data_IF_562080233959
#
_entry.id   IF_562080233959
#
_cell.length_a   1.000
_cell.length_b   1.000
_cell.length_c   1.000
_cell.angle_alpha   90.00
_cell.angle_beta   90.00
_cell.angle_gamma   90.00
#
_symmetry.space_group_name_H-M   'P 1'
#
loop_
_entity.id
_entity.type
_entity.pdbx_description
1 polymer ?
#
# COMPACT_ATOMS: atom_id res chain seq x y z
N UNK A 1 -62.83 -8.61 -42.57
CA UNK A 1 -62.57 -7.34 -41.22
C UNK A 1 -62.74 -7.97 -40.15
N UNK A 2 -62.36 -8.37 -39.73
CA UNK A 2 -62.04 -7.82 -38.19
C UNK A 2 -60.91 -7.36 -37.61
N UNK A 3 -60.71 -6.13 -37.02
CA UNK A 3 -59.63 -5.94 -36.22
C UNK A 3 -59.49 -6.18 -34.72
N UNK A 4 -58.40 -6.44 -34.52
CA UNK A 4 -58.31 -6.59 -32.64
C UNK A 4 -57.14 -7.18 -32.66
N UNK A 5 -56.39 -6.12 -31.90
CA UNK A 5 -54.75 -6.46 -31.55
C UNK A 5 -54.30 -7.55 -30.54
N UNK A 6 -52.98 -7.89 -30.91
CA UNK A 6 -52.52 -9.00 -29.85
C UNK A 6 -51.88 -7.70 -28.99
N UNK A 7 -51.88 -8.17 -27.54
CA UNK A 7 -51.08 -7.62 -26.33
C UNK A 7 -50.29 -8.35 -26.36
N UNK A 8 -48.87 -8.62 -26.25
CA UNK A 8 -47.76 -9.08 -25.71
C UNK A 8 -47.43 -8.69 -24.44
N UNK A 9 -46.54 -8.95 -23.18
CA UNK A 9 -46.42 -8.55 -22.32
C UNK A 9 -44.69 -8.54 -22.68
N UNK A 10 -43.55 -7.59 -22.70
CA UNK A 10 -42.39 -7.29 -22.22
C UNK A 10 -41.86 -7.96 -21.58
N UNK A 11 -40.88 -9.50 -21.82
CA UNK A 11 -40.31 -10.04 -20.91
C UNK A 11 -39.04 -9.03 -20.24
N UNK A 12 -39.19 -8.67 -19.39
CA UNK A 12 -38.12 -8.14 -18.66
C UNK A 12 -36.76 -8.73 -17.41
N UNK A 13 -36.16 -9.90 -18.71
CA UNK A 13 -35.22 -10.33 -18.13
C UNK A 13 -33.62 -9.17 -17.58
N UNK A 14 -33.85 -8.77 -16.18
CA UNK A 14 -32.77 -7.83 -15.89
C UNK A 14 -31.72 -9.02 -15.37
N UNK A 15 -30.83 -9.20 -16.34
CA UNK A 15 -29.17 -9.40 -16.40
C UNK A 15 -28.24 -9.00 -15.24
N UNK A 16 -28.10 -9.25 -13.86
CA UNK A 16 -27.79 -8.85 -13.06
C UNK A 16 -26.14 -9.44 -13.57
N UNK A 17 -25.27 -8.73 -13.88
CA UNK A 17 -23.63 -8.71 -14.04
C UNK A 17 -23.09 -8.66 -12.87
N UNK A 18 -23.14 -10.16 -12.08
CA UNK A 18 -22.28 -9.90 -10.80
C UNK A 18 -20.79 -9.93 -11.21
N UNK A 19 -20.03 -9.06 -11.37
CA UNK A 19 -18.54 -8.83 -11.17
C UNK A 19 -18.29 -9.66 -10.11
N UNK A 20 -17.40 -11.00 -10.42
CA UNK A 20 -17.40 -11.72 -9.50
C UNK A 20 -15.65 -11.14 -9.19
N UNK A 21 -15.89 -10.20 -7.94
CA UNK A 21 -14.60 -10.16 -7.03
C UNK A 21 -13.95 -11.54 -7.27
N UNK A 22 -13.06 -11.42 -7.54
CA UNK A 22 -11.66 -12.57 -7.27
C UNK A 22 -11.51 -12.77 -6.28
N UNK A 23 -12.31 -13.95 -5.65
CA UNK A 23 -11.81 -15.01 -4.17
C UNK A 23 -10.24 -15.39 -4.40
N UNK A 24 -9.77 -14.27 -3.46
CA UNK A 24 -7.78 -14.73 -3.09
C UNK A 24 -7.98 -15.43 -2.76
N UNK A 25 -7.04 -16.58 -2.60
CA UNK A 25 -6.86 -17.55 -1.96
C UNK A 25 -5.92 -17.24 -1.10
N UNK A 26 -5.91 -17.47 0.50
CA UNK A 26 -4.74 -17.36 1.55
C UNK A 26 -3.49 -17.64 0.74
N UNK A 27 -2.50 -16.35 0.91
CA UNK A 27 -1.17 -16.56 0.27
C UNK A 27 -1.16 -15.91 -1.30
N UNK A 28 -2.19 -16.47 -2.13
CA UNK A 28 -1.95 -15.69 -3.34
C UNK A 28 -1.68 -14.51 -3.54
N UNK A 29 -2.19 -13.84 -2.41
CA UNK A 29 -2.35 -11.78 -2.54
C UNK A 29 -0.75 -11.53 -2.59
N UNK A 30 -0.41 -12.16 -1.36
CA UNK A 30 1.41 -11.97 -0.93
C UNK A 30 2.38 -11.88 -2.34
N UNK A 31 1.99 -13.41 -3.00
CA UNK A 31 3.07 -13.90 -4.06
C UNK A 31 2.60 -13.12 -5.37
N UNK A 32 1.61 -12.29 -5.57
CA UNK A 32 1.22 -11.58 -6.44
C UNK A 32 2.03 -10.37 -6.28
N UNK A 33 1.64 -9.96 -5.09
CA UNK A 33 2.07 -8.38 -5.03
C UNK A 33 3.32 -8.44 -5.18
N UNK A 34 4.13 -9.62 -3.96
CA UNK A 34 5.51 -10.00 -4.47
C UNK A 34 6.38 -9.72 -5.64
N UNK A 35 5.79 -10.73 -6.21
CA UNK A 35 5.96 -10.32 -8.38
C UNK A 35 6.03 -9.00 -8.37
N UNK A 36 4.97 -8.04 -8.35
CA UNK A 36 4.99 -6.87 -8.59
C UNK A 36 6.50 -5.81 -8.07
N UNK A 37 6.30 -6.03 -7.22
CA UNK A 37 7.50 -5.21 -6.18
C UNK A 37 8.99 -5.70 -6.50
N UNK A 38 9.15 -7.18 -6.35
CA UNK A 38 10.31 -7.39 -6.83
C UNK A 38 11.23 -7.10 -7.72
N UNK A 39 10.51 -6.35 -8.94
CA UNK A 39 11.92 -5.86 -10.11
C UNK A 39 11.80 -4.52 -9.57
N UNK A 40 11.27 -3.49 -8.79
CA UNK A 40 11.72 -2.60 -8.62
C UNK A 40 12.26 -1.90 -8.19
N UNK A 41 13.51 -1.32 -8.64
CA UNK A 41 15.22 -1.01 -8.05
C UNK A 41 16.11 -2.25 -7.96
N UNK A 42 15.97 -2.77 -8.48
CA UNK A 42 16.58 -4.10 -8.53
C UNK A 42 17.73 -3.99 -9.53
N UNK A 43 18.91 -3.79 -8.93
CA UNK A 43 20.40 -3.53 -9.31
C UNK A 43 20.42 -4.86 -10.54
N UNK A 44 21.13 -5.17 -11.91
CA UNK A 44 21.22 -5.58 -12.66
C UNK A 44 22.51 -6.66 -12.11
N UNK A 45 23.92 -5.86 -12.21
CA UNK A 45 24.92 -6.28 -11.68
C UNK A 45 25.08 -7.51 -10.21
N UNK A 46 24.47 -6.39 -9.58
CA UNK A 46 24.81 -6.83 -8.21
C UNK A 46 23.29 -7.54 -7.32
N UNK A 47 22.30 -7.42 -8.59
CA UNK A 47 21.67 -8.90 -8.04
C UNK A 47 20.23 -7.84 -6.81
N UNK A 48 21.03 -7.21 -6.02
CA UNK A 48 20.42 -6.45 -4.76
C UNK A 48 19.47 -5.02 -5.16
N UNK A 49 19.06 -4.74 -4.62
CA UNK A 49 18.44 -3.17 -4.60
C UNK A 49 18.83 -2.13 -4.23
N UNK A 50 19.20 -0.83 -4.78
CA UNK A 50 19.08 0.25 -4.65
C UNK A 50 17.44 1.30 -5.06
N UNK A 51 16.97 1.33 -4.15
CA UNK A 51 15.96 2.16 -3.81
C UNK A 51 15.89 3.57 -2.67
N UNK A 52 17.16 4.07 -3.13
CA UNK A 52 16.98 5.18 -2.11
C UNK A 52 15.77 6.54 -2.24
N UNK A 53 15.55 6.79 -1.01
CA UNK A 53 14.66 7.96 -0.03
C UNK A 53 14.41 9.03 -1.41
N UNK A 54 13.35 9.06 -2.18
CA UNK A 54 12.60 9.60 -2.94
C UNK A 54 14.13 9.78 -4.71
N UNK A 55 14.00 8.84 -5.06
CA UNK A 55 14.93 8.26 -5.97
C UNK A 55 13.96 7.96 -6.99
N UNK A 56 14.25 8.04 -7.88
CA UNK A 56 12.92 7.36 -9.15
C UNK A 56 12.45 6.13 -8.81
N UNK A 57 13.32 4.58 -8.43
CA UNK A 57 13.34 3.42 -8.04
C UNK A 57 12.38 3.61 -6.89
N UNK A 58 12.17 4.31 -5.78
CA UNK A 58 11.43 4.86 -4.46
C UNK A 58 10.17 4.99 -5.40
N UNK A 59 10.34 6.42 -5.99
CA UNK A 59 9.11 7.13 -6.29
C UNK A 59 7.99 5.78 -6.95
N UNK A 60 8.83 4.85 -7.83
CA UNK A 60 8.14 3.54 -8.59
C UNK A 60 7.19 2.93 -7.27
N UNK A 61 8.20 2.16 -6.35
CA UNK A 61 7.48 1.75 -5.13
C UNK A 61 6.69 2.40 -4.39
N UNK A 62 6.64 3.76 -3.87
CA UNK A 62 5.35 4.50 -3.41
C UNK A 62 4.26 4.61 -4.45
N UNK A 63 4.45 4.87 -5.96
CA UNK A 63 3.23 4.38 -7.01
C UNK A 63 2.87 2.85 -6.57
N UNK A 64 3.78 2.10 -6.58
CA UNK A 64 3.09 0.49 -6.54
C UNK A 64 2.49 0.53 -5.16
N UNK A 65 3.01 1.41 -3.79
CA UNK A 65 1.98 1.07 -2.30
C UNK A 65 1.11 2.13 -2.90
N UNK A 66 0.74 2.94 -3.49
CA UNK A 66 -0.56 3.90 -3.79
C UNK A 66 -1.94 2.59 -4.45
N UNK A 67 -1.50 2.51 -5.54
CA UNK A 67 -1.61 1.49 -6.44
C UNK A 67 -2.59 0.09 -5.25
N UNK A 68 -1.72 -0.35 -4.44
CA UNK A 68 -2.25 -1.76 -3.65
C UNK A 68 -3.82 -1.47 -2.56
N UNK A 69 -3.11 -0.10 -2.07
CA UNK A 69 -4.21 0.39 -1.19
C UNK A 69 -5.11 1.30 -2.21
N UNK A 70 -5.33 1.57 -3.27
CA UNK A 70 -6.79 1.80 -4.09
C UNK A 70 -7.23 0.38 -4.54
N UNK A 71 -6.74 -0.59 -4.59
CA UNK A 71 -7.28 -1.98 -5.33
C UNK A 71 -7.90 -2.45 -3.86
N UNK A 72 -7.76 -1.95 -2.61
CA UNK A 72 -8.14 -2.36 -1.62
C UNK A 72 -9.59 -1.63 -1.11
N UNK A 73 -9.71 -0.38 -1.91
CA UNK A 73 -10.86 0.94 -1.22
C UNK A 73 -10.33 1.76 0.19
N UNK A 74 -8.81 1.52 0.22
CA UNK A 74 -8.05 2.00 1.57
C UNK A 74 -7.80 3.89 1.32
N UNK A 75 -8.48 4.47 2.31
CA UNK A 75 -7.81 6.09 2.34
C UNK A 75 -6.66 6.16 2.13
N UNK A 76 -6.02 7.08 1.19
CA UNK A 76 -4.57 6.82 0.49
C UNK A 76 -4.39 8.44 1.07
N UNK A 77 -3.13 8.52 1.86
CA UNK A 77 -2.79 9.91 1.79
C UNK A 77 -1.01 10.11 2.17
N UNK A 78 -0.54 11.05 2.10
CA UNK A 78 0.96 11.29 2.27
C UNK A 78 1.26 11.82 3.18
N UNK A 79 1.35 11.96 4.49
CA UNK A 79 1.77 13.06 5.82
C UNK A 79 2.66 14.02 5.03
N UNK A 80 3.28 15.04 6.15
CA UNK A 80 4.01 16.32 5.76
C UNK A 80 4.90 15.51 6.42
N UNK A 81 5.40 14.21 6.82
CA UNK A 81 6.63 13.57 7.19
C UNK A 81 7.22 12.88 5.81
N UNK A 82 6.66 12.82 4.37
CA UNK A 82 6.89 11.89 3.63
C UNK A 82 6.50 9.99 3.86
N UNK A 83 5.69 10.00 4.53
CA UNK A 83 5.00 8.53 5.27
C UNK A 83 3.61 8.39 4.31
N UNK A 84 3.73 7.63 3.71
CA UNK A 84 2.38 6.93 2.44
C UNK A 84 1.41 6.05 4.14
N UNK A 85 -0.10 6.22 4.34
CA UNK A 85 -0.62 6.04 4.97
C UNK A 85 -1.82 5.24 3.85
N UNK A 86 -2.37 3.97 4.21
CA UNK A 86 -3.54 3.32 3.41
C UNK A 86 -4.03 2.97 4.51
N UNK A 87 -5.47 3.95 5.15
CA UNK A 87 -5.92 3.63 5.94
C UNK A 87 -7.58 2.59 5.55
N UNK A 88 -8.19 1.76 6.66
CA UNK A 88 -9.36 1.32 6.79
C UNK A 88 -10.02 2.10 7.89
N UNK A 89 -10.83 2.56 7.51
CA UNK A 89 -12.08 3.27 8.71
C UNK A 89 -11.14 5.04 8.92
N UNK A 90 -12.15 5.77 9.29
CA UNK A 90 -11.82 7.00 9.77
C UNK A 90 -10.13 7.30 10.99
N UNK A 91 -9.50 7.89 10.27
CA UNK A 91 -7.87 7.73 11.18
C UNK A 91 -8.44 8.98 12.70
N UNK A 92 -8.90 9.64 12.32
CA UNK A 92 -9.87 10.26 13.85
C UNK A 92 -10.61 9.78 14.75
N UNK A 93 -10.94 8.61 14.50
CA UNK A 93 -11.56 7.71 15.86
C UNK A 93 -10.53 7.41 16.62
N UNK A 94 -9.84 7.72 16.62
CA UNK A 94 -8.78 7.22 17.71
C UNK A 94 -8.10 6.03 17.30
N UNK A 95 -7.18 5.53 18.25
CA UNK A 95 -6.75 4.07 18.67
C UNK A 95 -6.67 3.38 17.36
N UNK A 96 -6.45 3.82 16.63
CA UNK A 96 -5.92 3.36 15.26
C UNK A 96 -4.73 1.69 15.72
N UNK A 97 -5.19 0.99 14.63
CA UNK A 97 -3.93 -0.23 14.89
C UNK A 97 -3.05 -0.03 13.32
N UNK A 98 -2.23 0.38 13.42
CA UNK A 98 -0.65 0.69 12.52
C UNK A 98 0.00 -0.49 12.69
N UNK A 99 0.24 -1.04 11.36
CA UNK A 99 1.21 -1.84 10.56
C UNK A 99 1.65 -1.71 9.27
N UNK A 100 3.14 -1.81 8.72
CA UNK A 100 3.75 -1.38 8.17
C UNK A 100 5.36 -1.91 8.05
N UNK A 101 5.83 -1.05 7.01
CA UNK A 101 7.33 -0.79 7.17
C UNK A 101 8.04 -0.08 6.44
N UNK A 102 8.71 0.18 5.38
CA UNK A 102 9.82 1.02 5.04
C UNK A 102 9.81 0.32 3.03
N UNK A 103 9.83 0.83 2.62
CA UNK A 103 10.14 0.05 0.82
C UNK A 103 11.49 0.88 0.07
N UNK A 104 12.16 1.91 0.92
CA UNK A 104 13.61 2.54 0.51
C UNK A 104 14.66 1.31 0.89
N UNK A 105 15.66 1.48 0.41
CA UNK A 105 16.90 0.53 0.70
C UNK A 105 18.16 0.96 1.19
N UNK A 106 19.05 0.55 1.95
CA UNK A 106 20.62 0.87 1.46
C UNK A 106 21.12 0.64 0.02
N UNK A 107 22.06 0.94 -0.79
CA UNK A 107 23.13 0.45 -1.28
C UNK A 107 23.13 -0.92 -1.69
N UNK A 108 22.66 -1.89 -2.75
CA UNK A 108 22.42 -3.08 -3.16
C UNK A 108 21.95 -4.17 -2.00
N UNK A 109 21.11 -3.36 -1.40
CA UNK A 109 20.19 -3.82 -0.39
C UNK A 109 19.28 -5.34 -0.21
N UNK A 110 18.89 -6.00 0.82
CA UNK A 110 18.23 -7.08 0.37
C UNK A 110 17.00 -7.06 -0.24
N UNK A 111 16.36 -8.29 -0.49
CA UNK A 111 14.95 -8.40 -1.52
C UNK A 111 13.94 -8.09 -0.13
N UNK A 112 14.00 -8.44 1.28
CA UNK A 112 13.00 -8.69 2.76
C UNK A 112 13.29 -7.51 3.12
N UNK A 113 14.04 -6.88 3.58
CA UNK A 113 14.27 -5.37 4.48
C UNK A 113 13.22 -4.16 3.53
N UNK A 114 12.58 -4.50 4.80
CA UNK A 114 11.59 -2.77 4.21
C UNK A 114 10.12 -3.60 3.78
N UNK A 115 10.07 -4.38 2.24
CA UNK A 115 9.35 -5.01 2.09
C UNK A 115 8.61 -5.83 2.24
N UNK A 116 9.35 -6.65 3.13
CA UNK A 116 8.27 -7.81 3.74
C UNK A 116 7.41 -7.76 4.61
N UNK A 117 7.38 -6.63 5.01
CA UNK A 117 6.97 -5.85 6.85
C UNK A 117 5.15 -4.97 5.63
N UNK A 118 5.65 -4.63 4.43
CA UNK A 118 4.49 -3.75 3.54
C UNK A 118 3.74 -4.45 3.11
N UNK A 119 4.41 -5.75 2.07
CA UNK A 119 3.36 -6.95 1.02
C UNK A 119 2.79 -7.35 2.58
N UNK A 120 3.63 -7.57 3.15
CA UNK A 120 2.55 -9.28 4.22
C UNK A 120 1.79 -7.84 5.60
N UNK A 121 1.83 -6.97 5.11
CA UNK A 121 0.31 -6.11 6.33
C UNK A 121 -0.60 -6.05 5.15
N UNK A 122 -1.01 -5.76 3.66
CA UNK A 122 -1.61 -5.90 2.83
C UNK A 122 -2.30 -7.06 2.82
N UNK A 123 -1.66 -8.45 2.69
CA UNK A 123 -1.63 -9.78 2.45
C UNK A 123 -2.33 -10.15 4.03
N UNK A 124 -1.77 -9.56 4.78
CA UNK A 124 -2.79 -10.03 6.51
C UNK A 124 -4.71 -9.27 6.35
N UNK A 125 -4.31 -8.18 5.53
CA UNK A 125 -5.13 -7.44 5.43
C UNK A 125 -6.46 -8.22 4.48
N UNK A 126 -5.68 -8.53 3.39
CA UNK A 126 -6.71 -9.64 2.58
C UNK A 126 -7.51 -10.62 3.24
N UNK A 127 -6.30 -11.36 3.79
CA UNK A 127 -6.65 -12.48 4.87
C UNK A 127 -7.37 -12.22 5.52
N UNK A 128 -7.78 -10.95 6.71
CA UNK A 128 -9.21 -10.55 7.37
C UNK A 128 -10.12 -10.43 7.01
N UNK A 129 -10.17 -9.77 5.53
CA UNK A 129 -11.61 -9.31 4.75
C UNK A 129 -11.97 -10.92 4.59
N UNK A 130 -11.12 -11.83 4.16
CA UNK A 130 -11.53 -12.95 3.71
C UNK A 130 -12.17 -14.07 4.30
N UNK A 131 -11.85 -13.86 6.19
CA UNK A 131 -12.59 -14.35 6.94
C UNK A 131 -13.44 -13.79 7.50
N UNK A 132 -13.56 -12.90 6.90
CA UNK A 132 -14.99 -11.69 7.14
C UNK A 132 -14.72 -10.99 8.60
N UNK A 133 -14.26 -10.70 9.04
CA UNK A 133 -13.49 -9.62 10.24
C UNK A 133 -14.13 -8.77 10.18
N UNK A 134 -14.60 -8.18 11.38
CA UNK A 134 -15.53 -6.76 11.74
C UNK A 134 -14.46 -6.10 12.30
N UNK A 135 -14.07 -4.98 11.69
CA UNK A 135 -12.83 -4.10 11.80
C UNK A 135 -13.64 -3.05 13.03
N UNK A 136 -13.45 -3.45 14.65
CA UNK A 136 -13.81 -2.42 15.00
C UNK A 136 -12.92 -0.91 15.97
N UNK A 137 -11.69 -0.73 15.24
CA UNK A 137 -11.07 -0.16 15.39
C UNK A 137 -10.49 0.52 13.99
N UNK A 138 -10.25 2.08 13.35
CA UNK A 138 -9.07 2.04 12.46
C UNK A 138 -8.17 1.54 12.19
N UNK A 139 -7.39 1.28 10.93
CA UNK A 139 -6.39 0.27 10.79
C UNK A 139 -5.68 1.15 10.02
N UNK A 140 -4.60 1.10 10.06
CA UNK A 140 -3.67 2.10 8.96
C UNK A 140 -2.19 0.68 8.59
N UNK A 141 -2.18 0.33 7.25
CA UNK A 141 -0.91 0.12 6.79
C UNK A 141 -0.03 1.29 6.50
N UNK A 142 1.64 1.23 6.63
CA UNK A 142 1.77 2.45 6.19
C UNK A 142 3.65 1.91 5.60
N UNK A 143 4.01 2.87 4.86
CA UNK A 143 5.51 2.81 4.23
C UNK A 143 6.13 4.03 4.74
N UNK A 144 6.72 3.64 5.65
CA UNK A 144 7.84 5.28 6.41
C UNK A 144 8.61 5.41 5.43
N UNK A 145 9.02 6.87 5.25
CA UNK A 145 10.18 7.41 4.77
C UNK A 145 11.13 7.55 5.13
N UNK A 146 12.31 7.00 4.19
CA UNK A 146 13.72 7.20 4.46
C UNK A 146 14.06 6.33 6.16
N UNK A 147 13.93 5.41 6.29
CA UNK A 147 14.19 4.53 7.21
C UNK A 147 15.46 3.87 7.15
N UNK A 148 16.16 3.83 6.15
CA UNK A 148 17.51 3.56 6.08
C UNK A 148 18.26 4.36 6.72
N UNK A 149 18.05 6.12 5.89
CA UNK A 149 18.75 7.10 6.01
C UNK A 149 19.79 6.80 5.16
N UNK A 150 19.78 5.97 3.84
CA UNK A 150 20.73 6.17 3.00
C UNK A 150 21.29 7.10 1.96
N UNK A 151 20.21 7.71 1.99
CA UNK A 151 20.68 9.27 1.27
C UNK A 151 21.19 10.29 1.84
N UNK A 152 20.00 10.55 3.36
CA UNK A 152 20.24 11.44 4.01
C UNK A 152 21.06 11.40 5.37
N UNK A 153 21.75 10.39 5.59
CA UNK A 153 22.53 10.10 6.70
C UNK A 153 22.11 10.00 8.17
N UNK A 154 20.69 10.32 8.31
CA UNK A 154 19.74 10.14 8.89
C UNK A 154 18.89 8.74 9.18
N UNK A 155 19.16 7.55 9.93
CA UNK A 155 17.45 6.60 9.66
C UNK A 155 16.32 6.74 9.83
N UNK A 156 15.42 6.39 9.73
CA UNK A 156 14.21 6.53 10.52
C UNK A 156 13.23 7.82 10.32
N UNK A 157 13.64 8.95 9.13
CA UNK A 157 13.25 10.36 9.17
C UNK A 157 11.83 10.20 9.20
N UNK A 158 11.10 9.47 8.74
CA UNK A 158 9.72 9.62 8.47
C UNK A 158 8.88 9.28 9.82
N UNK A 159 9.43 7.99 10.69
CA UNK A 159 8.82 7.53 11.66
C UNK A 159 9.38 8.45 12.75
N UNK A 160 10.39 9.25 12.98
CA UNK A 160 10.59 9.55 14.17
C UNK A 160 10.24 10.98 14.08
N UNK A 161 9.53 11.89 12.80
CA UNK A 161 9.15 12.83 12.72
C UNK A 161 7.58 13.12 13.18
N UNK A 162 6.91 11.53 12.61
CA UNK A 162 6.00 11.00 13.20
C UNK A 162 5.31 11.08 14.85
N UNK A 163 6.59 10.19 15.20
CA UNK A 163 6.23 10.10 16.38
C UNK A 163 7.26 11.32 17.54
N UNK A 164 7.60 12.73 16.93
CA UNK A 164 8.53 13.44 17.77
C UNK A 164 9.47 13.59 18.14
N UNK A 165 10.31 12.36 17.82
CA UNK A 165 11.48 12.00 18.17
C UNK A 165 12.88 12.88 17.19
N UNK A 166 12.49 13.59 16.09
CA UNK A 166 13.24 14.07 15.01
C UNK A 166 12.21 15.73 15.48
N UNK A 167 13.10 16.57 15.80
CA UNK A 167 12.61 18.18 15.53
C UNK A 167 12.65 18.26 13.78
N UNK A 168 11.35 19.37 13.55
CA UNK A 168 11.27 19.67 12.04
C UNK A 168 12.64 20.00 11.61
N UNK A 169 13.04 21.13 12.71
CA UNK A 169 14.95 21.97 12.45
C UNK A 169 15.56 21.08 12.34
N UNK A 170 15.67 19.95 12.49
CA UNK A 170 16.88 18.73 12.44
C UNK A 170 16.79 17.89 11.18
N UNK A 171 15.71 17.79 10.90
CA UNK A 171 15.34 17.11 9.59
C UNK A 171 15.68 17.95 8.96
N UNK A 172 14.99 20.00 8.51
CA UNK A 172 15.52 20.49 7.40
C UNK A 172 17.00 20.56 7.03
N UNK A 173 18.12 20.24 8.24
CA UNK A 173 19.42 20.45 8.42
C UNK A 173 20.10 19.45 7.32
N UNK A 174 19.28 18.01 7.23
CA UNK A 174 19.95 17.12 6.32
C UNK A 174 20.09 17.56 5.47
N UNK A 175 21.24 16.82 3.80
CA UNK A 175 21.66 17.08 2.84
C UNK A 175 21.76 15.11 2.24
N UNK A 176 21.39 16.09 0.96
CA UNK A 176 21.77 14.86 -0.04
C UNK A 176 23.28 14.65 0.16
N UNK A 177 23.86 13.27 0.85
CA UNK A 177 25.23 12.78 0.67
C UNK A 177 25.75 12.88 -0.85
#
# INVERSE_FOLDING_TARGET
MPSGLSGGEPDTSSGTSSGTREQWRAGDSFLSMWRELAPIGRHADSGGYRRYAWSPADLDCRAWFRAQAGARGLAYETDRNGNQWAWLGDPRAGDAVVTGSHLDSVPDGGAFDGPLGVVSSFAALDELHRRGVEFTRPLAITNFGDEEGARFGLACVGSRLAAGQLAVADAHRLRDG
#
